data_IF_346278788844
#
_entry.id   IF_346278788844
#
_cell.length_a   1.000
_cell.length_b   1.000
_cell.length_c   1.000
_cell.angle_alpha   90.00
_cell.angle_beta   90.00
_cell.angle_gamma   90.00
#
_symmetry.space_group_name_H-M   'P 1'
#
loop_
_entity.id
_entity.type
_entity.pdbx_description
1 polymer ?
#
# COMPACT_ATOMS: atom_id res chain seq x y z
N UNK A 1 12.21 -5.73 13.72
CA UNK A 1 12.48 -4.75 12.68
C UNK A 1 11.26 -4.14 13.18
N UNK A 2 11.31 -2.78 12.92
CA UNK A 2 10.31 -1.93 13.21
C UNK A 2 9.52 -0.49 12.10
N UNK A 3 8.99 -1.31 11.21
CA UNK A 3 9.12 0.24 10.04
C UNK A 3 7.57 0.85 10.14
N UNK A 4 8.09 2.32 9.99
CA UNK A 4 7.15 2.94 9.54
C UNK A 4 6.86 3.41 8.13
N UNK A 5 5.52 3.22 8.01
CA UNK A 5 5.19 3.33 6.58
C UNK A 5 4.08 4.69 6.34
N UNK A 6 4.36 5.58 5.45
CA UNK A 6 3.68 6.20 4.98
C UNK A 6 2.96 6.02 4.04
N UNK A 7 2.39 6.69 3.60
CA UNK A 7 1.18 6.49 2.50
C UNK A 7 0.26 7.90 1.72
N UNK A 8 0.35 7.49 0.17
CA UNK A 8 0.13 9.04 -0.28
C UNK A 8 -1.55 8.97 0.01
N UNK A 9 -2.54 7.83 -0.56
CA UNK A 9 -3.62 7.94 -0.08
C UNK A 9 -4.56 8.18 1.38
N UNK A 10 -5.20 8.38 1.24
CA UNK A 10 -6.26 8.82 2.64
C UNK A 10 -6.94 7.20 3.05
N UNK A 11 -7.18 6.45 2.17
CA UNK A 11 -7.71 5.49 2.57
C UNK A 11 -6.98 3.91 2.78
N UNK A 12 -5.75 4.70 1.78
CA UNK A 12 -4.52 3.44 2.15
C UNK A 12 -3.94 3.53 3.63
N UNK A 13 -3.66 3.95 4.36
CA UNK A 13 -4.19 3.73 5.84
C UNK A 13 -4.43 2.23 5.93
N UNK A 14 -5.70 2.40 6.54
CA UNK A 14 -6.72 0.79 6.54
C UNK A 14 -6.20 -0.29 5.91
N UNK A 15 -6.06 -0.09 4.27
CA UNK A 15 -6.04 -0.73 3.30
C UNK A 15 -4.40 -1.61 3.52
N UNK A 16 -3.37 -1.02 3.73
CA UNK A 16 -2.03 -1.65 4.46
C UNK A 16 -2.09 -1.97 5.43
N UNK A 17 -2.67 -1.47 6.38
CA UNK A 17 -2.84 -2.64 7.73
C UNK A 17 -3.41 -4.26 7.30
N UNK A 18 -4.03 -4.01 6.78
CA UNK A 18 -4.66 -5.65 6.19
C UNK A 18 -3.98 -6.38 5.31
N UNK A 19 -2.98 -5.91 4.62
CA UNK A 19 -2.30 -6.17 3.65
C UNK A 19 -0.86 -6.80 4.23
N UNK A 20 -0.51 -5.60 5.18
CA UNK A 20 0.48 -5.95 6.10
C UNK A 20 -0.17 -7.80 7.15
N UNK A 21 -0.64 -7.52 7.76
CA UNK A 21 -1.34 -8.93 8.49
C UNK A 21 -1.18 -10.09 7.27
N UNK A 22 -2.43 -9.56 6.29
CA UNK A 22 -1.97 -10.87 4.96
C UNK A 22 -0.90 -11.09 4.87
N UNK A 23 -0.04 -10.75 4.42
CA UNK A 23 1.34 -10.59 4.45
C UNK A 23 2.19 -11.70 5.34
N UNK A 24 2.07 -11.44 6.33
CA UNK A 24 2.55 -12.23 7.70
C UNK A 24 1.95 -13.38 8.19
N UNK A 25 0.44 -13.24 7.97
CA UNK A 25 -0.42 -14.81 8.03
C UNK A 25 -0.05 -15.97 6.70
N UNK A 26 0.59 -15.36 5.35
CA UNK A 26 1.00 -15.67 4.18
C UNK A 26 2.14 -16.13 4.13
N UNK A 27 3.05 -16.05 5.38
CA UNK A 27 4.97 -16.19 4.83
C UNK A 27 5.55 -15.37 4.24
N UNK A 28 5.01 -14.02 3.99
CA UNK A 28 5.62 -13.40 2.55
C UNK A 28 6.60 -12.46 3.68
N UNK A 29 6.37 -12.45 4.70
CA UNK A 29 7.18 -11.44 5.41
C UNK A 29 7.39 -11.99 6.37
N UNK A 30 8.25 -11.05 7.73
CA UNK A 30 8.67 -11.54 9.16
C UNK A 30 7.27 -11.66 10.00
N UNK A 31 6.79 -12.07 10.73
CA UNK A 31 5.44 -11.94 11.34
C UNK A 31 5.83 -11.03 12.53
N UNK A 32 7.08 -11.10 13.23
CA UNK A 32 7.70 -10.29 14.12
C UNK A 32 7.87 -8.41 13.78
N UNK A 33 7.43 -8.45 12.24
CA UNK A 33 7.59 -7.06 11.34
C UNK A 33 6.93 -6.22 12.66
N UNK A 34 7.17 -4.85 12.47
CA UNK A 34 6.31 -3.94 13.57
C UNK A 34 6.24 -2.94 12.69
N UNK A 35 4.90 -2.78 12.23
CA UNK A 35 4.53 -1.58 11.60
C UNK A 35 3.37 -0.86 12.25
N UNK A 36 3.53 0.44 12.87
CA UNK A 36 2.94 1.28 13.67
C UNK A 36 1.75 1.86 12.80
N UNK A 37 0.48 2.02 12.75
CA UNK A 37 -0.61 3.09 12.26
C UNK A 37 -0.20 3.52 10.99
N UNK A 38 0.36 3.03 9.68
CA UNK A 38 0.38 4.30 8.45
C UNK A 38 -0.07 5.44 8.64
N UNK A 39 0.70 6.08 8.20
CA UNK A 39 0.23 7.67 8.11
C UNK A 39 0.50 8.33 7.04
N UNK A 40 -0.82 8.98 6.68
CA UNK A 40 -1.08 10.18 5.28
C UNK A 40 0.05 11.07 4.77
N UNK A 41 0.32 10.72 4.25
CA UNK A 41 1.32 12.04 3.57
C UNK A 41 0.29 13.43 4.00
N UNK A 42 0.99 14.35 4.14
CA UNK A 42 -0.06 15.74 4.25
C UNK A 42 -0.14 16.34 2.91
N UNK A 43 -0.98 16.60 2.58
CA UNK A 43 -0.97 17.55 0.70
C UNK A 43 -0.40 18.88 0.91
N UNK A 44 0.79 18.65 0.42
CA UNK A 44 1.86 20.18 0.33
C UNK A 44 2.76 20.24 1.02
N UNK A 45 3.72 20.39 0.94
CA UNK A 45 4.96 21.01 1.75
C UNK A 45 5.64 20.09 2.44
N UNK A 46 7.16 20.25 2.24
CA UNK A 46 8.18 19.44 2.92
C UNK A 46 8.43 19.75 4.22
N UNK A 47 8.44 20.94 4.49
CA UNK A 47 8.57 21.07 6.31
C UNK A 47 8.08 20.29 6.87
N UNK A 48 6.75 19.75 6.87
CA UNK A 48 6.24 19.12 7.87
C UNK A 48 6.66 17.15 7.73
N UNK A 49 6.76 17.11 6.75
CA UNK A 49 7.81 15.45 5.81
C UNK A 49 9.13 15.67 6.71
N UNK A 50 10.22 16.56 6.83
CA UNK A 50 11.05 17.15 7.21
C UNK A 50 10.42 17.14 9.14
N UNK A 51 10.18 17.62 9.77
CA UNK A 51 9.49 17.15 10.99
C UNK A 51 8.81 15.78 11.53
N UNK A 52 8.31 15.30 10.11
CA UNK A 52 7.49 13.90 10.49
C UNK A 52 9.04 12.94 10.53
N UNK A 53 9.92 13.16 9.68
CA UNK A 53 11.02 12.28 9.75
C UNK A 53 11.78 12.39 10.82
N UNK A 54 12.10 13.59 11.47
CA UNK A 54 13.08 13.54 12.55
C UNK A 54 12.47 13.09 13.49
N UNK A 55 10.77 12.62 13.64
CA UNK A 55 10.72 12.83 15.28
C UNK A 55 10.43 10.96 15.01
N UNK A 56 10.19 10.13 13.73
CA UNK A 56 10.68 8.66 13.46
C UNK A 56 11.86 8.75 13.38
N UNK A 57 13.27 9.20 12.98
CA UNK A 57 13.88 8.54 12.65
C UNK A 57 14.83 7.84 13.28
N UNK A 58 14.34 8.06 15.27
CA UNK A 58 15.19 7.66 16.43
C UNK A 58 14.29 6.23 16.81
N UNK A 59 13.11 6.36 16.17
CA UNK A 59 12.07 5.30 16.55
C UNK A 59 12.04 3.96 15.77
N UNK A 60 12.78 3.91 14.76
CA UNK A 60 12.19 2.81 13.67
C UNK A 60 13.49 2.33 12.94
N UNK A 61 13.19 1.36 12.43
CA UNK A 61 14.26 0.42 11.67
C UNK A 61 14.76 1.27 9.87
N UNK A 62 13.09 1.06 9.61
CA UNK A 62 12.77 1.68 8.10
C UNK A 62 11.93 2.53 8.07
N UNK A 63 11.92 3.37 7.56
CA UNK A 63 10.90 4.02 6.73
C UNK A 63 10.32 4.19 5.45
N UNK A 64 9.54 3.34 5.04
CA UNK A 64 8.60 3.32 3.75
C UNK A 64 7.68 4.22 3.35
N UNK A 65 7.80 5.09 2.62
CA UNK A 65 7.27 5.93 1.67
C UNK A 65 6.33 5.15 0.30
N UNK A 66 5.33 5.01 0.42
CA UNK A 66 4.57 4.86 -0.55
C UNK A 66 3.56 5.50 -1.59
N UNK A 67 4.36 5.67 -2.75
CA UNK A 67 3.74 6.63 -3.62
C UNK A 67 3.77 5.69 -4.91
N UNK A 68 1.99 5.82 -5.06
CA UNK A 68 1.81 5.15 -6.53
C UNK A 68 1.77 5.72 -7.76
N UNK A 69 2.75 5.09 -8.66
CA UNK A 69 2.91 6.14 -10.12
C UNK A 69 1.63 6.19 -11.34
N UNK A 70 0.32 5.03 -10.65
CA UNK A 70 -0.51 5.53 -11.40
C UNK A 70 -1.84 5.72 -10.09
N UNK A 71 -2.08 4.70 -9.50
CA UNK A 71 -3.19 3.93 -8.14
C UNK A 71 -3.21 3.04 -7.69
N UNK A 72 -2.98 2.79 -6.68
CA UNK A 72 -2.94 1.48 -5.38
C UNK A 72 -4.33 0.84 -5.86
N UNK A 73 -5.40 0.87 -6.53
CA UNK A 73 -6.17 -0.04 -7.24
C UNK A 73 -5.63 -0.92 -7.91
N UNK A 74 -4.29 -0.35 -8.38
CA UNK A 74 -3.92 -1.12 -9.85
C UNK A 74 -3.35 -2.65 -9.06
N UNK A 75 -3.47 -2.82 -8.00
CA UNK A 75 -3.28 -4.20 -6.93
C UNK A 75 -4.50 -4.76 -7.12
N UNK A 76 -5.85 -3.91 -6.79
CA UNK A 76 -7.22 -4.68 -6.82
C UNK A 76 -7.07 -5.41 -8.49
N UNK A 77 -7.12 -4.42 -9.65
CA UNK A 77 -7.77 -4.50 -11.10
C UNK A 77 -6.46 -6.04 -10.63
N UNK A 78 -5.10 -6.12 -10.92
CA UNK A 78 -4.16 -7.27 -11.03
C UNK A 78 -4.62 -8.53 -10.44
N UNK A 79 -5.56 -8.68 -9.01
CA UNK A 79 -5.85 -9.59 -8.46
C UNK A 79 -7.02 -10.18 -9.04
N UNK A 80 -7.38 -9.08 -9.75
CA UNK A 80 -9.32 -9.16 -10.50
C UNK A 80 -9.02 -9.70 -12.37
N UNK A 81 -8.07 -9.65 -12.32
CA UNK A 81 -7.44 -10.25 -14.08
C UNK A 81 -8.10 -8.84 -14.96
N UNK A 82 -8.38 -7.58 -14.02
CA UNK A 82 -8.93 -6.50 -15.18
C UNK A 82 -8.28 -5.53 -15.88
N UNK A 83 -8.44 -4.92 -17.07
CA UNK A 83 -7.34 -4.02 -17.87
C UNK A 83 -8.01 -3.21 -18.10
N UNK A 84 -6.83 -1.76 -17.75
CA UNK A 84 -7.37 -0.37 -17.91
C UNK A 84 -6.81 0.15 -18.66
N UNK A 85 -6.47 0.04 -20.01
CA UNK A 85 -5.60 0.44 -20.81
C UNK A 85 -5.36 1.97 -20.82
N UNK A 86 -7.02 2.63 -21.46
CA UNK A 86 -7.20 4.09 -21.44
C UNK A 86 -7.68 4.21 -20.73
N UNK A 87 -8.08 3.92 -19.00
CA UNK A 87 -8.75 4.78 -18.07
C UNK A 87 -7.52 4.26 -17.05
N UNK A 88 -8.11 4.88 -15.43
CA UNK A 88 -7.58 4.71 -14.63
C UNK A 88 -8.26 3.44 -13.70
N UNK A 89 -7.23 2.95 -12.82
CA UNK A 89 -7.16 1.47 -12.24
C UNK A 89 -8.71 2.14 -11.43
N UNK A 90 -9.21 3.24 -10.61
CA UNK A 90 -10.18 3.24 -10.00
C UNK A 90 -11.44 3.42 -10.83
N UNK A 91 -11.40 4.29 -11.61
CA UNK A 91 -12.46 4.12 -12.89
C UNK A 91 -12.78 2.75 -13.31
N UNK A 92 -12.14 1.84 -13.82
CA UNK A 92 -12.42 0.14 -14.64
C UNK A 92 -12.79 -0.29 -13.17
N UNK A 93 -12.39 -0.25 -11.81
CA UNK A 93 -13.24 -1.15 -10.87
C UNK A 93 -14.64 -0.12 -10.53
N UNK A 94 -15.14 1.12 -10.68
CA UNK A 94 -15.85 1.65 -10.67
C UNK A 94 -16.74 1.37 -11.74
N UNK A 95 -16.97 1.16 -12.70
CA UNK A 95 -17.40 0.85 -13.88
C UNK A 95 -17.70 -0.42 -13.67
N UNK A 96 -16.56 -1.34 -13.32
CA UNK A 96 -17.15 -2.89 -13.20
C UNK A 96 -18.30 -3.57 -11.67
N UNK A 97 -17.52 -3.09 -10.45
CA UNK A 97 -17.78 -3.25 -9.56
C UNK A 97 -18.80 -1.97 -8.24
N UNK A 98 -18.94 -0.64 -9.07
CA UNK A 98 -18.98 0.27 -8.74
C UNK A 98 -18.47 0.69 -7.31
N UNK A 99 -16.76 0.52 -7.86
CA UNK A 99 -15.80 1.25 -6.52
C UNK A 99 -15.98 2.76 -6.12
N UNK A 100 -16.14 2.84 -5.06
CA UNK A 100 -15.84 4.34 -4.46
C UNK A 100 -14.73 3.85 -3.18
N UNK A 101 -13.83 5.51 -3.27
CA UNK A 101 -12.87 5.63 -2.88
C UNK A 101 -12.61 4.50 -1.10
N UNK A 102 -13.69 5.33 -0.35
CA UNK A 102 -13.89 4.56 0.51
C UNK A 102 -14.27 2.91 0.96
N UNK A 103 -14.31 2.75 0.02
CA UNK A 103 -14.03 1.09 -0.49
C UNK A 103 -12.84 -0.05 -0.25
N UNK A 104 -11.89 1.11 -0.39
CA UNK A 104 -10.34 0.49 -0.92
C UNK A 104 -9.65 -0.45 0.15
N UNK A 105 -10.31 -0.01 1.68
CA UNK A 105 -9.48 -1.25 2.51
C UNK A 105 -10.58 -2.27 2.70
N UNK A 106 -11.61 -2.54 2.16
CA UNK A 106 -12.38 -4.12 1.67
C UNK A 106 -11.77 -4.58 0.59
N UNK A 107 -11.13 -3.86 -0.31
CA UNK A 107 -10.43 -4.96 -1.07
C UNK A 107 -9.19 -5.77 -0.81
N UNK A 108 -8.63 -4.80 0.45
CA UNK A 108 -7.16 -5.47 1.16
C UNK A 108 -7.38 -7.19 1.29
N UNK A 109 -8.74 -7.80 1.55
CA UNK A 109 -8.96 -8.86 1.54
C UNK A 109 -8.94 -9.79 -0.12
N UNK A 110 -9.23 -9.02 -1.00
CA UNK A 110 -9.45 -9.22 -2.09
C UNK A 110 -8.02 -9.34 -3.28
N UNK A 111 -6.97 -9.24 -2.79
CA UNK A 111 -5.74 -8.90 -2.95
C UNK A 111 -5.23 -10.64 -3.33
N UNK A 112 -4.80 -10.81 -4.51
CA UNK A 112 -4.24 -12.23 -4.99
C UNK A 112 -2.33 -12.11 -4.86
N UNK A 113 -1.83 -12.19 -4.43
CA UNK A 113 -0.75 -12.09 -3.79
C UNK A 113 0.15 -12.90 -4.92
N UNK A 114 0.03 -14.40 -5.31
CA UNK A 114 0.51 -14.69 -6.69
C UNK A 114 0.35 -14.31 -7.78
N UNK A 115 -0.78 -13.62 -8.37
CA UNK A 115 -0.73 -12.77 -9.04
C UNK A 115 -0.01 -11.27 -9.10
N UNK A 116 -0.27 -10.94 -8.21
CA UNK A 116 0.48 -9.44 -7.80
C UNK A 116 2.23 -9.31 -7.75
N UNK A 117 3.07 -10.47 -7.23
CA UNK A 117 3.98 -11.15 -7.41
C UNK A 117 4.58 -11.15 -9.24
N UNK A 118 3.73 -12.08 -9.86
CA UNK A 118 3.94 -11.92 -11.28
C UNK A 118 4.14 -10.37 -11.46
N UNK A 119 2.96 -10.18 -11.39
CA UNK A 119 2.20 -9.39 -12.50
C UNK A 119 2.43 -7.40 -12.32
N UNK A 120 2.44 -7.70 -10.97
CA UNK A 120 2.50 -5.96 -10.51
C UNK A 120 3.98 -5.40 -9.88
N UNK A 121 4.91 -4.32 -10.76
CA UNK A 121 6.21 -4.28 -10.35
C UNK A 121 5.83 -2.79 -9.15
N UNK A 122 5.06 -2.69 -8.72
CA UNK A 122 4.40 -1.22 -7.82
C UNK A 122 4.27 -2.36 -5.87
N UNK A 123 3.85 -3.24 -6.50
CA UNK A 123 3.40 -4.33 -5.49
C UNK A 123 5.03 -5.52 -4.82
N UNK A 124 6.00 -5.69 -5.94
CA UNK A 124 6.82 -6.43 -5.77
C UNK A 124 8.10 -5.28 -5.10
N UNK A 125 8.15 -4.39 -5.68
CA UNK A 125 8.82 -3.05 -4.74
C UNK A 125 8.38 -2.82 -3.35
N UNK A 126 7.05 -3.20 -3.10
CA UNK A 126 6.75 -2.94 -1.81
C UNK A 126 6.97 -4.14 -0.67
N UNK A 127 6.77 -4.82 -1.58
CA UNK A 127 7.49 -6.23 -0.84
C UNK A 127 8.75 -6.36 -0.13
N UNK A 128 9.81 -6.34 -1.71
CA UNK A 128 10.95 -6.11 -1.21
C UNK A 128 11.62 -5.40 -0.07
N UNK A 129 10.90 -3.64 -0.37
CA UNK A 129 11.06 -3.16 1.08
C UNK A 129 10.80 -3.33 2.36
N UNK A 130 9.98 -4.21 2.43
CA UNK A 130 9.30 -4.96 3.50
C UNK A 130 10.53 -6.09 4.71
N UNK A 131 11.02 -6.47 3.30
CA UNK A 131 12.34 -7.83 3.85
C UNK A 131 13.54 -6.93 4.00
N UNK A 132 14.08 -7.89 5.07
CA UNK A 132 15.77 -7.15 5.53
C UNK A 132 16.45 -6.89 4.19
#
# INVERSE_FOLDING_TARGET
MKIKLIVEDLYGGPFFIDVIQRLKDANLVNKNLIIPKPKHLPADCNQKLDEILEYIDNKVDRIIIVLAEYEIEEWICISKDLKWKHSKPSEELKRKYGYEKYKLPKYANELDFNKLQKNCKSFKAFLNALIP
#
